data_IF_569171473109
#
_entry.id   IF_569171473109
#
_cell.length_a   1.000
_cell.length_b   1.000
_cell.length_c   1.000
_cell.angle_alpha   90.00
_cell.angle_beta   90.00
_cell.angle_gamma   90.00
#
_symmetry.space_group_name_H-M   'P 1'
#
loop_
_entity.id
_entity.type
_entity.pdbx_description
1 polymer ?
#
# COMPACT_ATOMS: atom_id res chain seq x y z
N UNK A 1 -8.13 -18.85 -17.43
CA UNK A 1 -8.24 -17.83 -18.60
C UNK A 1 -8.86 -16.69 -18.09
N UNK A 2 -8.39 -15.92 -17.37
CA UNK A 2 -9.53 -14.40 -17.15
C UNK A 2 -9.68 -13.77 -18.56
N UNK A 3 -10.84 -13.54 -18.70
CA UNK A 3 -11.26 -12.92 -19.77
C UNK A 3 -10.94 -11.56 -19.47
N UNK A 4 -9.89 -10.82 -20.49
CA UNK A 4 -9.84 -9.33 -20.73
C UNK A 4 -10.95 -8.92 -21.35
N UNK A 5 -11.20 -7.53 -20.86
CA UNK A 5 -12.84 -6.54 -21.52
C UNK A 5 -11.79 -5.46 -21.74
N UNK A 6 -11.89 -4.98 -22.59
CA UNK A 6 -10.73 -3.55 -22.71
C UNK A 6 -12.47 -2.31 -22.95
N UNK A 7 -12.26 -1.14 -22.23
CA UNK A 7 -12.77 0.02 -22.59
C UNK A 7 -11.94 1.32 -21.54
N UNK A 8 -12.25 1.91 -22.73
CA UNK A 8 -11.52 3.73 -22.43
C UNK A 8 -10.66 3.89 -21.36
N UNK A 9 -9.24 4.16 -21.34
CA UNK A 9 -8.58 4.58 -20.50
C UNK A 9 -7.84 4.63 -19.47
N UNK A 10 -8.57 3.81 -18.87
CA UNK A 10 -8.18 3.28 -17.49
C UNK A 10 -7.50 2.20 -17.42
N UNK A 11 -6.00 1.80 -16.94
CA UNK A 11 -5.55 0.60 -17.66
C UNK A 11 -6.34 -0.11 -16.21
N UNK A 12 -6.99 -1.34 -16.83
CA UNK A 12 -7.90 -1.98 -15.97
C UNK A 12 -7.09 -2.83 -15.08
N UNK A 13 -7.53 -2.79 -13.69
CA UNK A 13 -7.44 -3.82 -12.26
C UNK A 13 -7.28 -5.45 -12.30
N UNK A 14 -6.82 -5.86 -11.87
CA UNK A 14 -6.68 -7.33 -11.62
C UNK A 14 -8.26 -7.57 -11.09
N UNK A 15 -8.94 -8.58 -11.10
CA UNK A 15 -10.51 -8.85 -10.16
C UNK A 15 -9.07 -9.13 -8.99
N UNK A 16 -9.25 -8.54 -7.66
CA UNK A 16 -8.73 -8.65 -6.65
C UNK A 16 -8.19 -7.45 -6.14
N UNK A 17 -7.63 -6.55 -6.77
CA UNK A 17 -6.76 -5.66 -6.23
C UNK A 17 -7.86 -4.55 -5.19
N UNK A 18 -7.50 -3.65 -4.34
CA UNK A 18 -7.81 -2.48 -4.06
C UNK A 18 -6.41 -1.52 -4.01
N UNK A 19 -7.20 -0.02 -3.90
CA UNK A 19 -6.44 0.91 -3.63
C UNK A 19 -6.19 1.28 -2.04
N UNK A 20 -4.87 1.38 -1.69
CA UNK A 20 -4.91 1.38 -0.31
C UNK A 20 -5.18 3.13 0.06
N UNK A 21 -5.69 3.95 -0.70
CA UNK A 21 -6.43 4.85 0.30
C UNK A 21 -7.74 4.80 0.36
N UNK A 22 -8.57 3.58 -0.38
CA UNK A 22 -9.85 2.88 -0.42
C UNK A 22 -10.40 1.93 0.46
N UNK A 23 -9.26 1.57 0.96
CA UNK A 23 -9.55 0.28 2.34
C UNK A 23 -10.47 0.61 3.32
N UNK A 24 -11.49 1.93 3.50
CA UNK A 24 -12.10 2.23 4.27
C UNK A 24 -13.43 3.21 3.49
N UNK A 25 -14.27 1.88 3.64
CA UNK A 25 -15.52 2.76 3.19
C UNK A 25 -16.66 1.90 4.49
N UNK A 26 -15.98 0.89 5.18
CA UNK A 26 -17.37 0.26 6.47
C UNK A 26 -17.49 0.88 7.16
N UNK A 27 -18.42 1.59 7.45
CA UNK A 27 -18.86 2.43 8.58
C UNK A 27 -19.43 0.95 9.79
N UNK A 28 -18.12 -0.25 9.90
CA UNK A 28 -18.93 -0.94 10.95
C UNK A 28 -17.98 -1.59 12.03
N UNK A 29 -16.81 0.20 12.16
CA UNK A 29 -16.27 -0.11 13.40
C UNK A 29 -16.94 0.36 14.64
N UNK A 30 -17.52 -0.17 15.17
CA UNK A 30 -18.22 0.09 16.58
C UNK A 30 -17.22 0.65 17.54
N UNK A 31 -15.82 -0.15 17.73
CA UNK A 31 -14.99 0.10 18.23
C UNK A 31 -13.15 0.58 17.89
N UNK A 32 -13.20 1.37 16.99
CA UNK A 32 -12.26 1.55 16.55
C UNK A 32 -10.59 1.58 17.62
N UNK A 33 -9.40 0.80 17.81
CA UNK A 33 -7.99 0.94 18.33
C UNK A 33 -7.59 2.50 17.82
N UNK A 34 -7.47 3.21 18.91
CA UNK A 34 -6.67 4.41 18.68
C UNK A 34 -5.23 3.99 18.86
N UNK A 35 -4.27 5.05 18.21
CA UNK A 35 -2.52 4.75 18.65
C UNK A 35 -2.88 6.07 19.94
N UNK A 36 -1.98 6.01 20.69
CA UNK A 36 -1.96 7.34 21.48
C UNK A 36 -1.87 8.64 20.61
N UNK A 37 -1.98 9.49 20.06
CA UNK A 37 -2.02 10.50 18.72
C UNK A 37 -3.37 10.37 18.73
N UNK A 38 -4.38 9.33 18.55
CA UNK A 38 -5.50 9.22 18.17
C UNK A 38 -5.82 8.92 16.37
N UNK A 39 -5.38 8.21 16.34
CA UNK A 39 -5.13 7.73 14.90
C UNK A 39 -5.55 6.21 14.94
N UNK A 40 -6.09 5.68 13.67
CA UNK A 40 -6.93 4.62 13.29
C UNK A 40 -6.15 3.72 12.33
N UNK A 41 -5.85 2.78 12.82
CA UNK A 41 -4.66 2.05 11.57
C UNK A 41 -5.87 1.49 10.18
N UNK A 42 -5.76 1.61 9.26
CA UNK A 42 -6.59 1.29 8.26
C UNK A 42 -6.37 -0.05 7.58
N UNK A 43 -4.90 0.09 7.36
CA UNK A 43 -4.74 -1.21 6.83
C UNK A 43 -4.36 -2.21 7.71
N UNK A 44 -4.32 -2.27 8.92
CA UNK A 44 -4.47 -3.18 10.00
C UNK A 44 -6.01 -4.26 10.08
N UNK A 45 -7.02 -2.99 9.97
CA UNK A 45 -8.50 -3.82 9.67
C UNK A 45 -8.22 -4.05 8.45
N UNK A 46 -7.70 -3.61 7.15
CA UNK A 46 -7.70 -4.49 6.26
C UNK A 46 -7.51 -5.84 6.30
N UNK A 47 -6.39 -5.90 6.92
CA UNK A 47 -5.90 -7.22 7.10
C UNK A 47 -6.82 -8.05 7.73
N UNK A 48 -7.22 -7.83 9.19
CA UNK A 48 -8.24 -8.54 9.77
C UNK A 48 -9.44 -8.90 9.78
N UNK A 49 -10.11 -7.86 8.22
CA UNK A 49 -11.32 -8.41 8.11
C UNK A 49 -10.97 -9.44 6.71
N UNK A 50 -9.82 -8.97 5.98
CA UNK A 50 -9.67 -9.88 4.46
C UNK A 50 -8.83 -11.40 4.67
N UNK A 51 -8.53 -11.68 5.99
CA UNK A 51 -7.59 -13.15 6.88
C UNK A 51 -8.35 -12.97 8.05
N UNK A 52 -9.30 -13.70 7.99
CA UNK A 52 -9.58 -14.04 9.80
C UNK A 52 -8.84 -15.16 10.63
N UNK A 53 -7.81 -16.09 9.28
CA UNK A 53 -7.28 -17.00 9.61
C UNK A 53 -6.09 -16.71 10.12
N UNK A 54 -5.54 -16.76 11.56
CA UNK A 54 -4.37 -16.41 12.03
C UNK A 54 -3.03 -16.87 11.21
N UNK A 55 -2.78 -17.94 10.44
CA UNK A 55 -2.00 -18.38 9.92
C UNK A 55 -1.72 -17.77 9.06
N UNK A 56 -2.95 -18.03 8.30
CA UNK A 56 -2.95 -16.74 6.30
C UNK A 56 -2.65 -15.20 6.88
N UNK A 57 -3.33 -14.70 7.94
CA UNK A 57 -3.20 -13.16 8.47
C UNK A 57 -1.39 -13.07 8.13
N UNK A 58 -0.91 -14.09 9.05
CA UNK A 58 0.41 -13.77 9.27
C UNK A 58 1.11 -13.80 8.36
N UNK A 59 1.07 -14.69 7.18
CA UNK A 59 1.79 -14.77 5.97
C UNK A 59 1.94 -13.80 5.20
N UNK A 60 0.29 -13.25 4.54
CA UNK A 60 0.14 -12.42 4.20
C UNK A 60 0.81 -11.07 5.03
N UNK A 61 0.36 -10.67 5.77
CA UNK A 61 1.52 -9.71 6.40
C UNK A 61 2.83 -9.50 6.12
N UNK A 62 3.46 -10.37 6.23
CA UNK A 62 4.81 -10.99 5.59
C UNK A 62 5.29 -10.13 4.40
N UNK A 63 4.25 -10.76 3.25
CA UNK A 63 3.99 -10.69 2.00
C UNK A 63 3.74 -9.21 1.52
N UNK A 64 3.15 -8.60 2.66
CA UNK A 64 3.01 -7.30 2.68
C UNK A 64 4.08 -6.36 2.87
N UNK A 65 4.81 -6.47 3.66
CA UNK A 65 5.91 -6.08 4.41
C UNK A 65 7.21 -5.92 3.72
N UNK A 66 7.31 -7.09 3.26
CA UNK A 66 8.36 -7.55 2.10
C UNK A 66 8.36 -6.84 1.37
N UNK A 67 6.65 -6.88 0.32
CA UNK A 67 6.54 -6.38 -1.09
C UNK A 67 6.51 -4.85 -1.04
N UNK A 68 6.24 -4.02 0.64
CA UNK A 68 6.57 -2.70 0.78
C UNK A 68 7.84 -2.25 0.46
N UNK A 69 9.03 -3.01 1.45
CA UNK A 69 10.54 -2.58 1.28
C UNK A 69 10.83 -3.07 0.17
N UNK A 70 10.91 -3.90 -0.91
CA UNK A 70 11.28 -4.28 -1.81
C UNK A 70 10.75 -3.07 -2.79
N UNK A 71 9.08 -2.63 -3.16
CA UNK A 71 9.16 -1.65 -3.95
C UNK A 71 9.64 0.01 -3.47
N UNK A 72 9.92 0.08 -2.02
CA UNK A 72 10.67 1.33 -1.00
C UNK A 72 11.96 1.03 -2.33
N UNK A 73 12.67 0.03 -1.89
CA UNK A 73 14.09 0.23 -2.61
C UNK A 73 14.40 0.68 -4.25
N UNK A 74 13.11 -0.38 -4.84
CA UNK A 74 13.26 -0.10 -6.07
C UNK A 74 12.76 1.57 -6.82
N UNK A 75 11.78 2.12 -5.74
CA UNK A 75 11.24 3.65 -6.29
C UNK A 75 12.52 4.46 -5.60
N UNK A 76 13.18 4.31 -5.25
CA UNK A 76 14.29 5.01 -4.69
C UNK A 76 15.38 5.10 -5.74
N UNK A 77 15.67 3.89 -6.16
CA UNK A 77 16.90 3.38 -7.20
C UNK A 77 16.37 3.87 -8.92
N UNK A 78 14.75 3.73 -8.82
CA UNK A 78 14.81 4.55 -10.09
C UNK A 78 14.22 5.86 -10.06
N UNK A 79 14.56 6.51 -8.97
CA UNK A 79 13.97 7.86 -9.12
C UNK A 79 12.68 8.42 -9.41
N UNK A 80 11.41 6.97 -9.14
CA UNK A 80 10.05 7.63 -9.43
C UNK A 80 9.70 8.63 -8.90
N UNK A 81 8.74 9.58 -9.28
CA UNK A 81 8.63 10.98 -8.67
C UNK A 81 7.27 11.33 -8.61
N UNK A 82 6.58 10.35 -8.59
CA UNK A 82 4.70 10.08 -8.07
C UNK A 82 4.77 9.12 -7.16
N UNK A 83 4.85 9.51 -6.10
CA UNK A 83 5.49 8.71 -5.03
C UNK A 83 3.93 8.45 -3.85
N UNK A 84 2.86 9.08 -4.59
CA UNK A 84 1.43 9.17 -3.36
C UNK A 84 0.93 8.05 -3.34
N UNK A 85 -0.22 7.51 -2.05
CA UNK A 85 -0.53 6.57 -2.07
C UNK A 85 -1.79 6.12 -2.90
N UNK A 86 -2.25 6.72 -3.68
CA UNK A 86 -2.98 6.51 -4.48
C UNK A 86 -2.19 5.62 -5.61
N UNK A 87 -1.18 5.66 -5.82
CA UNK A 87 -0.64 4.53 -6.83
C UNK A 87 -0.33 3.45 -6.69
N UNK A 88 -0.56 3.35 -4.94
CA UNK A 88 -0.38 1.86 -4.20
C UNK A 88 -1.50 0.47 -4.37
N UNK A 89 -1.53 -0.06 -4.69
CA UNK A 89 -2.73 -1.53 -4.98
C UNK A 89 -1.75 -2.29 -3.48
N UNK A 90 -3.05 -3.19 -3.41
CA UNK A 90 -2.85 -3.81 -2.52
C UNK A 90 -3.42 -5.21 -2.91
N UNK A 91 -2.65 -6.26 -3.27
CA UNK A 91 -3.91 -7.08 -4.37
C UNK A 91 -4.46 -8.14 -2.84
N UNK A 92 -5.80 -8.73 -2.78
CA UNK A 92 -6.36 -8.85 -1.77
C UNK A 92 -6.61 -10.72 -1.07
N UNK A 93 -5.92 -11.20 -2.53
CA UNK A 93 -5.64 -12.40 -2.21
C UNK A 93 -3.87 -12.74 -1.35
N UNK A 94 -3.32 -12.19 -2.31
CA UNK A 94 -1.82 -12.37 -1.51
C UNK A 94 -1.55 -11.35 -0.67
N UNK A 95 -1.82 -10.14 -0.59
CA UNK A 95 -1.40 -8.67 0.33
C UNK A 95 -0.51 -8.38 -0.36
N UNK A 96 0.06 -8.55 -1.27
CA UNK A 96 1.32 -8.19 -1.84
C UNK A 96 0.89 -6.23 -2.75
N UNK A 97 1.84 -5.85 -2.33
CA UNK A 97 1.93 -4.25 -3.29
C UNK A 97 2.60 -4.23 -4.21
N UNK A 98 1.45 -3.45 -5.01
CA UNK A 98 2.28 -3.25 -6.50
C UNK A 98 1.46 -1.92 -6.61
N UNK A 99 2.43 -1.33 -7.26
CA UNK A 99 2.73 0.00 -7.73
C UNK A 99 2.88 0.30 -9.63
N UNK A 100 1.52 1.13 -9.45
CA UNK A 100 0.45 1.32 -10.68
C UNK A 100 0.93 2.76 -11.55
N UNK A 101 1.82 3.22 -11.23
CA UNK A 101 2.13 4.57 -12.34
C UNK A 101 3.41 4.73 -11.74
N UNK A 102 3.95 4.80 -13.09
CA UNK A 102 5.51 5.10 -13.49
C UNK A 102 5.81 6.53 -14.22
N UNK A 103 4.30 7.04 -14.42
CA UNK A 103 4.55 8.21 -15.47
C UNK A 103 5.69 9.02 -15.12
N UNK A 104 6.02 9.55 -13.99
CA UNK A 104 7.58 10.55 -13.57
C UNK A 104 8.36 9.48 -13.30
N UNK A 105 9.52 9.30 -13.64
CA UNK A 105 10.51 8.35 -13.66
C UNK A 105 11.79 9.14 -13.59
N UNK A 106 12.80 8.44 -12.86
CA UNK A 106 14.32 8.93 -13.54
C UNK A 106 14.27 10.60 -12.85
N UNK A 107 13.79 10.33 -11.93
CA UNK A 107 14.29 12.21 -11.03
C UNK A 107 13.40 13.45 -11.46
N UNK A 108 12.46 13.15 -12.50
CA UNK A 108 11.51 14.43 -13.00
C UNK A 108 10.48 15.06 -11.98
N UNK A 109 10.58 13.81 -11.01
CA UNK A 109 9.68 14.28 -9.63
C UNK A 109 10.79 16.01 -8.86
N UNK A 110 12.06 16.14 -9.39
CA UNK A 110 12.56 17.14 -8.24
C UNK A 110 12.68 18.32 -9.47
N UNK A 111 12.17 18.32 -10.37
CA UNK A 111 11.51 19.47 -11.49
C UNK A 111 10.51 19.41 -11.29
N UNK A 112 9.59 19.34 -10.60
CA UNK A 112 8.72 20.04 -10.48
C UNK A 112 8.17 21.20 -9.94
N UNK A 113 7.03 22.33 -10.43
CA UNK A 113 6.90 23.45 -9.36
C UNK A 113 7.39 23.34 -7.65
N UNK A 114 6.57 22.29 -6.95
CA UNK A 114 7.15 21.81 -5.75
C UNK A 114 7.75 20.30 -6.19
N UNK A 115 9.44 20.26 -5.65
CA UNK A 115 9.81 18.66 -5.92
C UNK A 115 9.79 18.18 -4.71
N UNK A 116 9.40 16.59 -5.36
CA UNK A 116 9.59 15.95 -4.34
C UNK A 116 10.87 15.29 -3.52
N UNK A 117 11.19 15.34 -2.60
CA UNK A 117 12.55 15.69 -1.71
C UNK A 117 12.85 13.80 -1.10
N UNK A 118 11.40 13.16 -0.73
CA UNK A 118 11.48 12.02 -0.36
C UNK A 118 11.41 10.85 -1.29
N UNK A 119 12.31 9.80 -0.65
CA UNK A 119 12.47 8.84 -1.51
C UNK A 119 11.66 7.77 -2.09
N UNK A 120 10.70 7.50 -0.80
CA UNK A 120 9.27 6.78 -0.62
C UNK A 120 8.95 7.04 0.14
N UNK A 121 7.73 7.54 0.28
CA UNK A 121 6.46 7.62 1.16
C UNK A 121 6.20 6.68 2.35
N UNK A 122 6.61 6.51 2.82
CA UNK A 122 5.98 5.64 4.60
C UNK A 122 4.93 6.34 5.25
N UNK A 123 3.59 6.32 5.06
CA UNK A 123 2.98 6.95 5.48
C UNK A 123 2.33 6.03 7.05
N UNK A 124 1.57 6.66 7.61
CA UNK A 124 0.88 6.33 9.16
C UNK A 124 0.74 4.69 8.61
N UNK A 125 -0.56 4.86 7.28
CA UNK A 125 -1.03 3.24 7.06
C UNK A 125 -0.51 2.37 6.73
N UNK A 126 0.56 3.08 5.45
CA UNK A 126 1.26 2.24 5.41
C UNK A 126 2.20 1.20 6.77
N UNK A 127 2.78 2.17 7.53
CA UNK A 127 3.51 1.40 8.70
C UNK A 127 2.34 0.94 9.55
N UNK A 128 1.28 1.17 9.86
CA UNK A 128 0.12 0.57 10.29
C UNK A 128 -0.25 -0.98 10.00
N UNK A 129 0.19 -1.05 8.82
CA UNK A 129 0.04 -2.52 8.51
C UNK A 129 0.65 -3.60 8.78
N UNK A 130 2.18 -2.95 9.10
CA UNK A 130 3.21 -3.98 9.82
C UNK A 130 3.09 -3.87 10.57
N UNK A 131 1.66 -3.26 11.62
CA UNK A 131 1.45 -3.56 12.91
C UNK A 131 2.44 -3.10 13.38
N UNK A 132 2.84 -3.67 14.68
CA UNK A 132 3.00 -3.51 16.32
C UNK A 132 5.45 -2.72 16.17
N UNK A 133 5.84 -3.36 15.55
CA UNK A 133 6.89 -3.65 15.37
C UNK A 133 7.37 -2.19 14.19
N UNK A 134 6.01 -1.75 13.63
CA UNK A 134 6.58 -0.89 12.08
C UNK A 134 7.40 -1.23 11.62
N UNK A 135 8.20 -0.09 11.15
CA UNK A 135 9.25 -0.06 10.36
C UNK A 135 11.15 -1.23 11.42
N UNK A 136 10.53 -1.04 12.18
CA UNK A 136 11.52 -1.99 13.20
C UNK A 136 11.69 -3.20 12.96
N UNK A 137 10.43 -3.88 12.39
CA UNK A 137 10.62 -5.13 12.10
C UNK A 137 11.05 -5.68 10.64
N UNK A 138 10.13 -6.44 10.46
CA UNK A 138 11.04 -7.28 8.49
C UNK A 138 11.21 -6.56 7.72
N UNK A 139 10.89 -5.39 8.19
CA UNK A 139 11.15 -4.08 6.91
C UNK A 139 12.05 -3.43 6.75
N UNK A 140 13.26 -4.14 8.09
CA UNK A 140 14.77 -3.08 7.91
C UNK A 140 15.59 -4.78 7.76
#
# INVERSE_FOLDING_TARGET
MSSFVERSGVHKWCEGTALSHNLDRSNKISHPFYDSSGYVGKNEYFFLETFPEPSAWFERRQSYIKSVAASSIVGYIMGLGDRHVNNILIDKNTAEVVHIDFGIAFEKGKILATPETVPFRLTRDIVDGMGINGVEGTFK
#
